data_IF_752805734009
#
_entry.id   IF_752805734009
#
_cell.length_a   1.000
_cell.length_b   1.000
_cell.length_c   1.000
_cell.angle_alpha   90.00
_cell.angle_beta   90.00
_cell.angle_gamma   90.00
#
_symmetry.space_group_name_H-M   'P 1'
#
loop_
_entity.id
_entity.type
_entity.pdbx_description
1 polymer ?
#
# COMPACT_ATOMS: atom_id res chain seq x y z
N UNK A 1 -3.30 28.60 -7.36
CA UNK A 1 -2.30 27.39 -7.04
C UNK A 1 -1.15 27.87 -7.87
N UNK A 2 0.16 27.52 -7.59
CA UNK A 2 0.98 27.19 -9.10
C UNK A 2 1.20 26.17 -9.26
N UNK A 3 1.20 25.65 -10.36
CA UNK A 3 1.19 24.49 -10.45
C UNK A 3 2.83 23.86 -10.77
N UNK A 4 3.37 23.07 -9.98
CA UNK A 4 4.74 22.25 -9.96
C UNK A 4 4.86 21.56 -11.03
N UNK A 5 5.73 21.92 -11.80
CA UNK A 5 6.54 21.31 -13.52
C UNK A 5 7.44 20.44 -13.18
N UNK A 6 7.15 18.59 -12.91
CA UNK A 6 8.36 17.97 -12.61
C UNK A 6 9.21 17.10 -13.99
N UNK A 7 10.17 17.32 -14.23
CA UNK A 7 11.14 16.61 -14.70
C UNK A 7 10.87 15.10 -14.87
N UNK A 8 11.51 14.40 -16.03
CA UNK A 8 11.29 13.20 -15.80
C UNK A 8 12.14 12.29 -14.89
N UNK A 9 13.51 13.08 -14.53
CA UNK A 9 14.25 12.56 -13.03
C UNK A 9 13.27 12.97 -11.95
N UNK A 10 12.96 14.01 -12.04
CA UNK A 10 12.05 13.85 -10.66
C UNK A 10 10.94 12.48 -10.01
N UNK A 11 10.03 12.60 -11.61
CA UNK A 11 9.35 11.70 -11.79
C UNK A 11 9.92 10.10 -11.35
N UNK A 12 11.02 9.60 -11.50
CA UNK A 12 12.04 8.92 -11.88
C UNK A 12 11.81 8.49 -10.50
N UNK A 13 13.09 9.94 -9.65
CA UNK A 13 13.18 9.79 -7.80
C UNK A 13 11.81 9.41 -7.14
N UNK A 14 10.61 10.12 -7.41
CA UNK A 14 9.22 9.99 -7.02
C UNK A 14 8.82 8.46 -6.93
N UNK A 15 8.81 7.63 -8.25
CA UNK A 15 8.14 6.24 -8.11
C UNK A 15 9.39 5.34 -7.58
N UNK A 16 10.55 5.68 -7.65
CA UNK A 16 11.49 4.96 -7.08
C UNK A 16 11.20 5.21 -5.34
N UNK A 17 11.06 6.02 -4.56
CA UNK A 17 10.66 6.18 -3.64
C UNK A 17 9.39 5.69 -3.16
N UNK A 18 8.74 5.66 -3.51
CA UNK A 18 7.14 5.05 -3.50
C UNK A 18 7.01 3.66 -3.51
N UNK A 19 8.02 2.65 -4.50
CA UNK A 19 8.36 1.46 -4.42
C UNK A 19 9.19 1.04 -3.41
N UNK A 20 10.12 1.77 -2.57
CA UNK A 20 11.22 1.84 -1.27
C UNK A 20 10.07 1.86 -0.08
N UNK A 21 9.10 2.84 -0.13
CA UNK A 21 7.68 3.10 0.92
C UNK A 21 7.03 2.09 1.33
N UNK A 22 6.64 1.04 -0.29
CA UNK A 22 5.57 0.04 -0.46
C UNK A 22 6.61 -1.38 0.48
N UNK A 23 7.86 -1.72 -0.30
CA UNK A 23 8.71 -2.90 0.21
C UNK A 23 8.90 -2.60 1.72
N UNK A 24 9.63 -1.72 2.20
CA UNK A 24 10.56 -1.30 3.41
C UNK A 24 9.76 -0.57 4.02
N UNK A 25 8.56 0.39 3.69
CA UNK A 25 8.15 1.27 4.96
C UNK A 25 6.89 0.90 5.87
N UNK A 26 6.81 1.92 6.47
CA UNK A 26 5.03 1.48 6.77
C UNK A 26 4.50 2.49 5.90
N UNK A 27 2.96 1.79 6.08
CA UNK A 27 2.01 1.75 5.41
C UNK A 27 1.30 3.60 5.03
N UNK A 28 1.52 4.45 4.35
CA UNK A 28 0.78 6.02 5.03
C UNK A 28 -0.55 5.81 5.00
N UNK A 29 -1.25 5.70 6.71
CA UNK A 29 -2.46 5.80 6.80
C UNK A 29 -3.20 6.99 6.64
N UNK A 30 -4.74 7.49 6.02
CA UNK A 30 -5.43 8.17 6.00
C UNK A 30 -5.65 9.44 6.98
N UNK A 31 -4.92 9.10 8.20
CA UNK A 31 -5.28 9.76 9.48
C UNK A 31 -6.83 9.79 9.77
N UNK A 32 -7.34 8.87 9.34
CA UNK A 32 -9.22 8.39 9.62
C UNK A 32 -9.18 7.42 10.65
N UNK A 33 -10.09 7.72 11.50
CA UNK A 33 -10.42 7.07 12.67
C UNK A 33 -11.13 5.58 12.21
N UNK A 34 -10.21 4.46 12.97
CA UNK A 34 -10.73 3.57 12.36
C UNK A 34 -11.70 2.97 12.86
N UNK A 35 -12.81 2.35 11.68
CA UNK A 35 -14.30 2.45 12.20
C UNK A 35 -14.40 1.06 13.27
N UNK A 36 -13.39 0.20 13.42
CA UNK A 36 -13.47 -0.69 14.36
C UNK A 36 -12.91 0.14 15.93
N UNK A 37 -12.41 0.95 16.18
CA UNK A 37 -11.86 1.59 17.04
C UNK A 37 -12.89 1.49 18.50
N UNK A 38 -14.13 1.44 18.32
CA UNK A 38 -15.45 1.30 19.30
C UNK A 38 -15.52 -0.15 20.04
N UNK A 39 -14.39 -1.08 19.23
CA UNK A 39 -15.27 -2.32 19.32
C UNK A 39 -13.81 -2.93 20.02
N UNK A 40 -14.13 -4.33 20.89
CA UNK A 40 -13.26 -5.19 21.60
C UNK A 40 -12.39 -6.05 20.53
N UNK A 41 -11.56 -6.51 20.46
CA UNK A 41 -10.74 -6.90 19.36
C UNK A 41 -11.08 -8.37 19.69
N UNK A 42 -11.60 -9.29 19.14
CA UNK A 42 -11.18 -10.88 19.31
C UNK A 42 -10.58 -11.93 19.31
N UNK A 43 -10.21 -12.16 21.04
CA UNK A 43 -8.96 -13.09 20.85
C UNK A 43 -8.78 -14.19 19.89
N UNK A 44 -7.94 -14.38 19.09
CA UNK A 44 -7.86 -15.67 18.25
C UNK A 44 -6.60 -16.38 18.81
N UNK A 45 -7.59 -18.25 18.91
CA UNK A 45 -6.37 -19.04 19.41
C UNK A 45 -4.84 -18.72 19.14
N UNK A 46 -4.06 -19.62 19.07
CA UNK A 46 -2.19 -19.66 18.95
C UNK A 46 -2.76 -20.19 17.17
N UNK A 47 -3.46 -21.31 17.16
CA UNK A 47 -4.01 -21.71 15.88
C UNK A 47 -4.53 -20.44 14.50
N UNK A 48 -5.58 -20.37 15.30
CA UNK A 48 -6.45 -19.13 14.48
C UNK A 48 -5.51 -17.92 14.28
N UNK A 49 -4.29 -18.08 14.89
CA UNK A 49 -3.44 -16.62 14.42
C UNK A 49 -2.85 -17.01 13.36
N UNK A 50 -2.07 -18.18 13.59
CA UNK A 50 -1.21 -18.93 12.52
C UNK A 50 -1.76 -18.79 10.76
N UNK A 51 -3.39 -19.13 10.97
CA UNK A 51 -3.82 -19.41 9.97
C UNK A 51 -4.14 -18.28 9.28
N UNK A 52 -5.00 -17.06 9.93
CA UNK A 52 -5.19 -15.60 9.76
C UNK A 52 -3.96 -15.21 9.23
N UNK A 53 -2.55 -15.38 9.47
CA UNK A 53 -1.90 -14.75 9.07
C UNK A 53 -1.24 -15.54 7.90
N UNK A 54 -1.12 -16.82 7.80
CA UNK A 54 -0.93 -17.27 6.03
C UNK A 54 -1.88 -16.90 5.18
N UNK A 55 -3.14 -16.39 5.43
CA UNK A 55 -4.46 -16.09 4.46
C UNK A 55 -3.88 -14.43 4.72
N UNK A 56 -3.88 -13.93 5.45
CA UNK A 56 -3.02 -12.18 5.12
C UNK A 56 -2.17 -11.92 4.70
N UNK A 57 -0.64 -13.22 4.34
CA UNK A 57 0.25 -13.04 3.41
C UNK A 57 -0.47 -13.39 1.88
N UNK A 58 -1.18 -14.02 1.71
CA UNK A 58 -2.22 -14.22 0.02
C UNK A 58 -2.75 -13.18 0.12
N UNK A 59 -3.56 -11.90 0.49
CA UNK A 59 -4.35 -11.00 0.58
C UNK A 59 -3.13 -9.85 0.14
N UNK A 60 -1.96 -9.67 1.37
CA UNK A 60 -0.79 -9.21 1.29
C UNK A 60 -0.22 -9.22 -0.48
N UNK A 61 0.24 -10.17 -1.06
CA UNK A 61 1.08 -10.50 -1.81
C UNK A 61 0.20 -10.19 -3.40
N UNK A 62 -1.40 -9.96 -3.10
CA UNK A 62 -2.16 -9.89 -4.11
C UNK A 62 -2.28 -8.14 -4.35
N UNK A 63 -2.15 -7.36 -2.73
CA UNK A 63 -2.45 -6.00 -2.79
C UNK A 63 -1.21 -5.26 -3.54
N UNK A 64 0.38 -5.87 -3.26
CA UNK A 64 1.49 -5.66 -3.80
C UNK A 64 1.36 -5.53 -5.64
N UNK A 65 0.76 -6.57 -6.06
CA UNK A 65 1.08 -6.96 -7.41
C UNK A 65 -0.42 -6.09 -8.08
N UNK A 66 -1.48 -5.75 -7.12
CA UNK A 66 -2.08 -4.73 -7.89
C UNK A 66 -1.63 -3.33 -7.75
N UNK A 67 -1.17 -3.00 -6.79
CA UNK A 67 -0.23 -1.75 -6.94
C UNK A 67 0.64 -1.23 -8.00
N UNK A 68 1.77 -2.51 -8.01
CA UNK A 68 2.53 -2.67 -9.10
C UNK A 68 1.95 -2.21 -10.40
N UNK A 69 0.97 -3.04 -11.19
CA UNK A 69 0.03 -2.97 -12.14
C UNK A 69 -1.01 -2.14 -12.01
N UNK A 70 -0.99 -1.31 -11.48
CA UNK A 70 -1.79 -0.10 -11.52
C UNK A 70 -0.59 1.44 -11.80
N UNK A 71 0.42 1.07 -10.95
CA UNK A 71 1.62 2.07 -11.02
C UNK A 71 2.11 1.73 -12.63
N UNK A 72 1.98 0.34 -13.16
CA UNK A 72 3.03 0.20 -14.82
C UNK A 72 1.50 0.90 -15.57
N UNK A 73 0.58 0.65 -15.20
CA UNK A 73 -0.68 1.21 -16.34
C UNK A 73 -0.70 2.62 -16.24
N UNK A 74 0.06 3.32 -14.94
CA UNK A 74 0.20 4.37 -15.16
C UNK A 74 1.42 5.65 -16.14
N UNK A 75 1.84 4.90 -15.97
CA UNK A 75 3.35 4.73 -16.68
C UNK A 75 3.32 5.19 -18.26
N UNK A 76 1.96 4.18 -18.70
CA UNK A 76 2.06 3.87 -20.10
C UNK A 76 0.77 4.79 -20.96
N UNK A 77 -0.22 4.93 -19.60
CA UNK A 77 -1.20 5.10 -20.38
C UNK A 77 -1.34 6.61 -20.72
N UNK A 78 -2.01 6.71 -22.12
CA UNK A 78 -2.04 8.19 -23.39
C UNK A 78 -3.65 8.40 -22.51
N UNK A 79 -3.95 9.65 -22.27
CA UNK A 79 -4.86 10.21 -22.26
C UNK A 79 -5.37 10.62 -23.65
#
# INVERSE_FOLDING_TARGET
>A
MTTRRYTPLDHLVMNLDQAVRTLAGRPLVTGRPNPADDWEEAELTPAEKTESARLMRVNHAGEVSAQALYQGQALTARL
#
